data_IF_344996594511
#
_entry.id   IF_344996594511
#
_cell.length_a   1.000
_cell.length_b   1.000
_cell.length_c   1.000
_cell.angle_alpha   90.00
_cell.angle_beta   90.00
_cell.angle_gamma   90.00
#
_symmetry.space_group_name_H-M   'P 1'
#
loop_
_entity.id
_entity.type
_entity.pdbx_description
1 polymer ?
#
# COMPACT_ATOMS: atom_id res chain seq x y z
N UNK A 1 26.18 -11.60 0.13
CA UNK A 1 26.10 -12.83 0.48
C UNK A 1 24.84 -13.54 1.27
N UNK A 2 24.33 -14.16 0.33
CA UNK A 2 22.71 -14.46 0.93
C UNK A 2 22.24 -16.05 1.02
N UNK A 3 21.76 -16.71 1.72
CA UNK A 3 22.01 -18.29 1.93
C UNK A 3 20.87 -18.86 0.70
N UNK A 4 21.30 -19.65 -0.26
CA UNK A 4 20.48 -20.22 -0.82
C UNK A 4 19.69 -20.69 -1.06
N UNK A 5 19.26 -21.79 0.57
CA UNK A 5 18.14 -21.85 0.76
C UNK A 5 17.06 -20.72 1.34
N UNK A 6 17.11 -19.56 1.39
CA UNK A 6 17.06 -18.65 1.23
C UNK A 6 15.98 -18.02 -0.11
N UNK A 7 17.01 -17.82 -0.43
CA UNK A 7 16.74 -16.86 -1.83
C UNK A 7 18.28 -17.36 -2.99
N UNK A 8 17.77 -18.19 -4.06
CA UNK A 8 18.44 -18.59 -4.90
C UNK A 8 19.04 -16.92 -5.95
N UNK A 9 20.60 -17.00 -6.28
CA UNK A 9 21.62 -15.92 -6.96
C UNK A 9 20.72 -15.52 -7.77
N UNK A 10 19.89 -16.15 -8.98
CA UNK A 10 19.11 -15.56 -10.07
C UNK A 10 18.04 -14.21 -9.47
N UNK A 11 17.50 -14.41 -8.34
CA UNK A 11 16.84 -13.72 -7.29
C UNK A 11 17.43 -12.70 -6.68
N UNK A 12 18.74 -12.36 -6.79
CA UNK A 12 19.24 -10.87 -5.80
C UNK A 12 19.72 -10.05 -7.34
N UNK A 13 19.73 -8.85 -6.68
CA UNK A 13 20.17 -7.77 -7.79
C UNK A 13 19.96 -7.08 -6.80
N UNK A 14 21.82 -6.28 -7.15
CA UNK A 14 22.63 -5.01 -6.32
C UNK A 14 21.84 -3.91 -7.45
N UNK A 15 21.46 -2.81 -6.71
CA UNK A 15 20.41 -2.13 -7.18
C UNK A 15 20.93 -0.81 -7.16
N UNK A 16 21.95 -0.36 -5.69
CA UNK A 16 22.77 0.85 -5.83
C UNK A 16 23.86 0.76 -4.74
N UNK A 17 25.09 1.15 -5.09
CA UNK A 17 25.82 1.26 -4.12
C UNK A 17 26.78 2.68 -4.03
N UNK A 18 27.29 3.03 -3.23
CA UNK A 18 27.59 4.61 -3.20
C UNK A 18 28.53 4.38 -1.74
N UNK A 19 29.48 5.67 -1.92
CA UNK A 19 30.77 5.35 -0.84
C UNK A 19 30.90 6.80 -1.41
N UNK A 20 30.97 7.72 -0.29
CA UNK A 20 31.74 8.72 -0.31
C UNK A 20 32.45 8.97 1.46
N UNK A 21 32.93 10.37 1.95
CA UNK A 21 33.46 10.52 3.05
C UNK A 21 32.40 10.59 4.35
N UNK A 22 30.95 10.49 4.17
CA UNK A 22 30.17 11.03 4.97
C UNK A 22 29.47 9.97 4.82
N UNK A 23 29.36 9.13 4.00
CA UNK A 23 28.24 8.02 3.71
C UNK A 23 28.83 6.95 2.73
N UNK A 24 28.55 5.21 3.40
CA UNK A 24 28.94 4.46 2.53
C UNK A 24 27.45 3.52 2.51
N UNK A 25 27.18 3.10 1.41
CA UNK A 25 25.75 1.96 1.71
C UNK A 25 25.92 1.09 0.64
N UNK A 26 25.35 -0.18 0.74
CA UNK A 26 25.02 -0.86 -0.55
C UNK A 26 23.34 -1.46 -0.35
N UNK A 27 22.78 -1.52 -1.40
CA UNK A 27 21.36 -1.87 -1.52
C UNK A 27 21.33 -2.91 -2.73
N UNK A 28 20.84 -4.27 -2.31
CA UNK A 28 20.27 -5.22 -2.84
C UNK A 28 18.65 -5.32 -2.79
N UNK A 29 18.10 -5.87 -3.84
CA UNK A 29 16.90 -6.27 -4.10
C UNK A 29 16.90 -7.84 -4.19
N UNK A 30 16.24 -8.57 -3.12
CA UNK A 30 16.15 -10.00 -2.93
C UNK A 30 14.61 -10.49 -3.38
N UNK A 31 14.33 -11.44 -3.85
CA UNK A 31 12.86 -12.36 -3.58
C UNK A 31 13.19 -13.73 -2.98
N UNK A 32 12.90 -13.98 -2.00
CA UNK A 32 13.03 -15.14 -1.04
C UNK A 32 12.04 -16.08 -2.12
N UNK A 33 12.07 -16.80 -1.71
CA UNK A 33 11.33 -18.77 -1.44
C UNK A 33 10.07 -17.99 -1.66
N UNK A 34 10.03 -18.13 -0.07
CA UNK A 34 8.78 -18.05 1.15
C UNK A 34 8.55 -16.90 1.18
N UNK A 35 8.23 -15.42 0.47
CA UNK A 35 7.83 -14.12 0.79
C UNK A 35 6.34 -13.92 1.12
N UNK A 36 6.02 -13.51 1.59
CA UNK A 36 4.34 -12.89 1.99
C UNK A 36 3.81 -12.54 0.45
N UNK A 37 3.00 -12.61 0.68
CA UNK A 37 2.05 -11.97 -0.42
C UNK A 37 1.86 -10.46 -0.92
N UNK A 38 1.76 -9.82 -0.30
CA UNK A 38 2.16 -8.62 0.24
C UNK A 38 2.81 -7.87 -0.20
N UNK A 39 4.13 -8.25 0.34
CA UNK A 39 5.31 -8.13 -0.23
C UNK A 39 5.83 -8.43 -1.98
N UNK A 40 6.35 -7.12 -2.89
CA UNK A 40 6.73 -8.09 -4.47
C UNK A 40 8.43 -8.69 -4.13
N UNK A 41 9.44 -7.88 -3.32
CA UNK A 41 11.03 -8.24 -2.80
C UNK A 41 10.95 -7.54 -1.20
N UNK A 42 12.09 -8.08 -1.13
CA UNK A 42 12.94 -7.76 -0.04
C UNK A 42 13.89 -6.52 -0.71
N UNK A 43 13.74 -5.70 -0.02
CA UNK A 43 15.55 -4.33 -0.51
C UNK A 43 16.22 -4.05 0.82
N UNK A 44 17.08 -4.63 0.85
CA UNK A 44 17.82 -4.19 2.03
C UNK A 44 19.56 -3.55 1.73
N UNK A 45 19.28 -2.36 2.68
CA UNK A 45 20.34 -1.32 2.24
C UNK A 45 21.14 -1.31 3.87
N UNK A 46 22.24 -1.56 3.65
CA UNK A 46 23.12 -1.57 4.22
C UNK A 46 24.00 -0.21 4.57
N UNK A 47 24.05 0.73 6.12
CA UNK A 47 24.39 1.81 5.96
C UNK A 47 25.68 1.52 6.85
N UNK A 48 26.50 2.65 6.73
CA UNK A 48 27.64 2.49 7.27
C UNK A 48 28.23 4.80 7.45
N UNK A 49 27.72 5.36 8.76
CA UNK A 49 28.26 6.61 8.10
C UNK A 49 29.26 6.84 9.59
N UNK A 50 30.05 7.25 9.03
CA UNK A 50 31.44 7.85 9.93
C UNK A 50 30.97 8.79 10.55
N UNK A 51 32.30 8.19 12.46
CA UNK A 51 31.74 9.15 13.06
C UNK A 51 32.05 11.04 13.13
N UNK A 52 32.71 11.08 11.83
CA UNK A 52 33.32 12.83 11.72
C UNK A 52 32.45 13.22 10.22
N UNK A 53 30.97 12.36 9.68
CA UNK A 53 30.43 12.40 8.79
C UNK A 53 29.42 13.92 8.90
N UNK A 54 29.40 14.54 7.92
CA UNK A 54 28.28 15.76 7.82
C UNK A 54 27.03 14.39 7.97
N UNK A 55 26.58 14.39 8.98
CA UNK A 55 25.01 13.87 9.18
C UNK A 55 23.98 14.45 8.29
N UNK A 56 24.11 15.92 8.39
CA UNK A 56 22.84 16.53 7.43
C UNK A 56 23.10 15.58 5.56
N UNK A 57 24.24 15.80 4.82
CA UNK A 57 24.68 15.34 3.75
C UNK A 57 24.58 14.06 3.72
N UNK A 58 25.04 13.57 4.74
CA UNK A 58 24.66 11.98 4.75
C UNK A 58 23.05 11.27 4.43
N UNK A 59 22.47 12.19 5.43
CA UNK A 59 21.12 11.24 5.06
C UNK A 59 19.95 12.26 4.02
N UNK A 60 21.00 13.48 3.85
CA UNK A 60 20.32 13.76 2.20
C UNK A 60 20.39 12.72 1.16
N UNK A 61 21.74 12.41 0.86
CA UNK A 61 21.92 11.22 0.30
C UNK A 61 20.93 10.11 0.15
N UNK A 62 20.84 9.60 1.23
CA UNK A 62 20.32 8.42 1.87
C UNK A 62 19.05 8.46 1.36
N UNK A 63 18.26 9.48 1.81
CA UNK A 63 17.05 9.89 1.75
C UNK A 63 16.58 10.05 0.23
N UNK A 64 17.68 10.64 -0.54
CA UNK A 64 16.92 10.07 -1.99
C UNK A 64 17.23 9.15 -2.87
N UNK A 65 18.20 8.52 -2.46
CA UNK A 65 18.45 6.95 -2.63
C UNK A 65 16.86 5.85 -2.16
N UNK A 66 16.62 6.43 -1.38
CA UNK A 66 15.62 5.55 -0.79
C UNK A 66 13.93 5.47 -1.38
N UNK A 67 13.89 7.59 -1.25
CA UNK A 67 12.50 7.98 -2.12
C UNK A 67 12.77 7.19 -3.37
N UNK A 68 13.79 7.27 -4.33
CA UNK A 68 13.59 6.39 -5.56
C UNK A 68 13.39 5.33 -5.93
N UNK A 69 13.94 4.16 -5.36
CA UNK A 69 13.58 3.11 -4.73
C UNK A 69 12.14 2.42 -3.92
N UNK A 70 11.85 3.54 -3.52
CA UNK A 70 10.37 3.24 -2.95
C UNK A 70 9.49 3.47 -4.53
N UNK A 71 9.18 4.45 -5.11
CA UNK A 71 9.04 4.81 -6.33
C UNK A 71 8.94 4.05 -7.25
N UNK A 72 10.41 3.10 -7.22
CA UNK A 72 10.37 1.96 -8.17
C UNK A 72 10.01 0.55 -7.50
N UNK A 73 9.62 0.47 -6.15
CA UNK A 73 9.47 -0.52 -6.09
C UNK A 73 8.32 -0.50 -4.67
N UNK A 74 7.27 0.18 -5.18
CA UNK A 74 6.39 0.44 -3.86
C UNK A 74 5.57 -0.61 -3.27
N UNK A 75 5.77 -2.08 -3.68
CA UNK A 75 5.38 -3.30 -2.81
C UNK A 75 6.26 -3.92 -1.81
N UNK A 76 7.85 -3.21 -2.13
CA UNK A 76 8.79 -4.03 -1.49
C UNK A 76 9.09 -3.59 0.14
N UNK A 77 9.24 -4.56 1.02
CA UNK A 77 9.60 -4.31 2.51
C UNK A 77 11.33 -3.94 2.39
N UNK A 78 11.32 -2.91 2.90
CA UNK A 78 12.86 -1.96 3.07
C UNK A 78 13.13 -2.23 4.84
N UNK A 79 14.50 -2.39 4.34
CA UNK A 79 15.34 -3.04 5.52
C UNK A 79 16.47 -2.40 5.47
N UNK A 80 16.72 -1.21 6.29
CA UNK A 80 17.96 0.04 6.19
C UNK A 80 18.48 -0.32 7.45
N UNK A 81 19.60 -1.11 7.32
CA UNK A 81 20.50 -1.35 8.45
C UNK A 81 22.36 -0.91 8.97
N UNK A 82 22.29 -0.79 10.03
CA UNK A 82 24.05 -0.64 9.97
C UNK A 82 24.01 0.40 11.13
N UNK A 83 25.50 0.83 10.53
CA UNK A 83 26.06 1.63 11.79
C UNK A 83 25.74 3.30 11.38
N UNK A 84 24.87 3.60 12.07
CA UNK A 84 24.45 5.36 11.85
C UNK A 84 25.54 6.04 12.69
N UNK A 85 26.09 5.62 13.66
CA UNK A 85 26.74 6.76 14.80
C UNK A 85 25.77 7.63 15.32
N UNK A 86 25.91 8.85 14.82
CA UNK A 86 25.21 10.18 15.43
C UNK A 86 23.94 10.33 14.67
N UNK A 87 23.75 9.75 13.70
CA UNK A 87 22.62 10.04 12.68
C UNK A 87 21.23 9.57 12.84
N UNK A 88 20.27 9.89 12.69
CA UNK A 88 18.71 9.53 12.90
C UNK A 88 17.99 9.72 11.52
N UNK A 89 17.91 9.14 10.76
CA UNK A 89 17.12 8.62 9.38
C UNK A 89 15.97 9.25 9.84
N UNK A 90 14.90 8.76 10.84
CA UNK A 90 13.74 9.32 11.23
C UNK A 90 13.42 10.98 10.91
N UNK A 91 14.68 11.72 11.07
CA UNK A 91 14.72 12.81 10.58
C UNK A 91 14.42 13.38 9.36
N UNK A 92 14.75 12.70 8.32
CA UNK A 92 14.80 12.65 7.09
C UNK A 92 13.35 12.07 6.18
N UNK A 93 13.03 10.42 7.27
CA UNK A 93 12.13 9.41 6.86
C UNK A 93 11.33 9.34 7.86
N UNK A 94 10.03 9.74 8.78
CA UNK A 94 9.54 9.81 9.68
C UNK A 94 8.71 8.54 9.44
N UNK A 95 8.38 8.25 8.84
CA UNK A 95 7.14 7.10 8.03
C UNK A 95 8.00 5.75 8.36
N UNK A 96 9.87 5.63 8.62
CA UNK A 96 10.19 4.55 8.79
C UNK A 96 10.21 4.23 10.17
N UNK A 97 10.31 3.05 10.32
CA UNK A 97 10.06 2.37 12.34
C UNK A 97 11.35 1.90 12.48
N UNK A 98 12.08 2.04 13.77
CA UNK A 98 13.25 1.66 14.06
C UNK A 98 12.81 0.63 14.90
N UNK A 99 13.97 -0.58 15.10
CA UNK A 99 13.46 -1.65 15.83
C UNK A 99 14.30 -2.19 16.64
N UNK A 100 15.38 -1.31 17.07
CA UNK A 100 16.76 -1.43 17.64
C UNK A 100 16.17 -0.32 18.70
N UNK A 101 16.34 -0.66 20.51
CA UNK A 101 16.10 0.30 21.54
C UNK A 101 17.45 -0.52 21.99
N UNK A 102 18.48 -1.13 22.30
CA UNK A 102 19.59 -1.52 22.96
C UNK A 102 20.72 -0.60 22.78
N UNK A 103 21.74 -0.84 23.60
CA UNK A 103 23.05 -0.21 23.36
C UNK A 103 23.70 -1.07 22.58
N UNK A 104 24.21 -0.78 21.57
CA UNK A 104 25.31 -1.83 20.74
C UNK A 104 26.77 -0.94 21.05
N UNK A 105 27.18 0.30 21.52
CA UNK A 105 28.63 0.10 21.69
C UNK A 105 28.23 1.09 22.97
N UNK A 106 29.53 1.13 23.96
CA UNK A 106 29.99 1.77 25.04
C UNK A 106 28.64 2.77 26.05
N UNK A 107 27.50 1.88 25.99
CA UNK A 107 26.14 2.57 26.50
C UNK A 107 25.22 2.83 25.46
N UNK A 108 25.62 3.50 24.14
CA UNK A 108 24.75 4.31 23.40
C UNK A 108 24.65 2.81 22.38
N UNK A 109 23.43 3.87 21.31
CA UNK A 109 22.59 2.59 20.57
C UNK A 109 22.95 3.44 19.11
N UNK A 110 24.27 3.08 18.25
CA UNK A 110 25.04 3.61 17.37
C UNK A 110 24.35 2.73 15.78
N UNK A 111 24.19 1.71 16.21
CA UNK A 111 23.52 0.52 14.81
C UNK A 111 21.96 0.44 15.00
N UNK A 112 21.15 1.07 13.65
CA UNK A 112 19.74 1.28 13.85
C UNK A 112 19.13 -0.15 12.32
N UNK A 113 18.43 0.06 12.98
CA UNK A 113 17.76 -0.72 11.46
C UNK A 113 16.16 -0.38 11.66
N UNK A 114 15.86 0.00 10.27
CA UNK A 114 14.02 0.76 9.93
C UNK A 114 13.96 -0.18 8.97
N UNK A 115 12.38 -0.21 8.99
CA UNK A 115 12.12 -0.54 7.85
C UNK A 115 10.70 0.07 8.04
N UNK A 116 9.83 -0.10 6.75
CA UNK A 116 8.36 0.97 6.35
C UNK A 116 7.27 -0.25 7.28
N UNK A 117 7.54 -1.36 7.64
CA UNK A 117 6.56 -1.81 8.81
C UNK A 117 6.98 -1.53 10.03
N UNK A 118 5.70 -1.39 10.60
CA UNK A 118 5.78 -0.85 12.65
C UNK A 118 6.48 -2.79 13.23
N UNK A 119 6.55 -2.94 13.63
CA UNK A 119 7.06 -3.77 14.67
C UNK A 119 6.96 -5.11 14.11
N UNK A 120 8.16 -4.75 12.63
CA UNK A 120 8.46 -5.86 12.07
C UNK A 120 9.88 -6.89 12.55
N UNK A 121 10.51 -6.18 13.18
CA UNK A 121 11.28 -6.94 13.75
C UNK A 121 11.63 -7.22 15.60
N UNK A 122 12.01 -7.79 16.41
CA UNK A 122 12.10 -7.49 17.96
C UNK A 122 13.77 -7.76 17.85
N UNK A 123 14.42 -6.43 18.46
CA UNK A 123 15.92 -6.59 18.62
C UNK A 123 16.46 -7.36 19.78
N UNK A 124 17.40 -8.65 19.37
CA UNK A 124 17.96 -9.15 20.20
C UNK A 124 19.71 -8.69 20.92
N UNK A 125 19.95 -8.11 21.67
CA UNK A 125 21.54 -7.97 21.83
C UNK A 125 22.23 -9.02 22.41
N UNK A 126 23.13 -9.32 21.67
CA UNK A 126 24.56 -10.68 21.35
C UNK A 126 25.36 -10.33 21.50
N UNK A 127 26.52 -11.01 22.17
CA UNK A 127 28.28 -10.30 22.26
C UNK A 127 29.04 -10.20 21.29
N UNK A 128 29.44 -8.93 21.07
CA UNK A 128 30.62 -8.85 19.97
C UNK A 128 31.07 -10.04 19.34
N UNK A 129 30.79 -9.57 17.85
CA UNK A 129 31.59 -10.80 17.20
C UNK A 129 33.53 -10.38 17.51
N UNK A 130 34.24 -11.87 18.13
CA UNK A 130 35.50 -11.61 18.34
C UNK A 130 35.76 -9.62 19.27
N UNK A 131 36.59 -9.20 18.17
CA UNK A 131 37.17 -8.27 18.53
C UNK A 131 36.32 -6.82 18.91
N UNK A 132 35.45 -6.80 17.95
CA UNK A 132 33.99 -5.32 17.61
C UNK A 132 33.57 -5.15 18.61
N UNK A 133 33.97 -3.61 18.45
CA UNK A 133 33.60 -3.06 19.96
C UNK A 133 32.25 -2.50 20.02
N UNK A 134 31.56 -3.15 18.64
CA UNK A 134 30.13 -3.55 18.70
C UNK A 134 29.72 -4.21 19.38
N UNK A 135 28.32 -4.19 19.91
CA UNK A 135 27.49 -5.39 20.27
C UNK A 135 26.73 -6.25 19.26
N UNK A 136 26.71 -7.38 19.00
CA UNK A 136 25.67 -7.85 17.59
C UNK A 136 24.39 -7.66 18.11
N UNK A 137 23.61 -7.68 16.93
CA UNK A 137 22.05 -7.66 17.21
C UNK A 137 21.25 -8.28 16.25
N UNK A 138 20.49 -9.38 17.51
CA UNK A 138 19.89 -10.43 16.21
C UNK A 138 18.69 -10.10 16.29
N UNK A 139 18.18 -9.70 15.16
CA UNK A 139 16.66 -9.21 14.69
C UNK A 139 15.65 -10.67 14.46
N UNK A 140 15.14 -10.53 15.48
CA UNK A 140 14.24 -11.97 14.75
C UNK A 140 13.01 -11.06 14.51
N UNK A 141 12.32 -11.48 13.35
CA UNK A 141 10.82 -11.35 12.92
C UNK A 141 10.01 -11.61 13.76
N UNK A 142 9.66 -10.11 14.15
CA UNK A 142 7.92 -10.13 14.39
C UNK A 142 6.90 -9.37 13.63
N UNK A 143 6.91 -9.46 12.36
CA UNK A 143 5.75 -9.37 11.65
C UNK A 143 4.73 -10.64 11.45
N UNK A 144 3.60 -9.76 11.83
CA UNK A 144 2.71 -10.57 11.58
C UNK A 144 2.31 -10.05 10.14
N UNK A 145 1.33 -11.26 9.14
CA UNK A 145 0.76 -11.10 7.94
C UNK A 145 -0.89 -10.26 8.15
N UNK A 146 -0.57 -9.28 7.33
CA UNK A 146 -2.20 -8.15 7.11
C UNK A 146 -3.42 -9.99 7.30
N UNK A 147 -3.35 -10.97 6.78
CA UNK A 147 -4.19 -11.70 6.79
C UNK A 147 -4.65 -12.25 8.05
N UNK A 148 -3.32 -12.22 8.74
CA UNK A 148 -3.26 -13.10 10.11
C UNK A 148 -3.90 -11.74 11.31
N UNK A 149 -3.70 -10.44 10.65
CA UNK A 149 -3.68 -9.43 11.82
C UNK A 149 -5.62 -8.93 11.79
N UNK A 150 -6.37 -8.97 10.53
CA UNK A 150 -7.01 -8.43 10.28
C UNK A 150 -8.13 -9.76 9.60
N UNK A 151 -9.50 -9.83 10.38
CA UNK A 151 -10.37 -10.84 9.75
C UNK A 151 -11.04 -10.22 8.34
N UNK A 152 -11.08 -11.22 6.98
CA UNK A 152 -11.85 -10.87 6.03
C UNK A 152 -13.47 -10.39 5.89
N UNK A 153 -13.61 -9.31 5.17
CA UNK A 153 -15.07 -8.37 5.34
C UNK A 153 -15.68 -8.52 4.38
N UNK A 154 -17.04 -8.47 4.61
CA UNK A 154 -18.17 -9.34 3.90
C UNK A 154 -18.32 -7.59 3.55
N UNK A 155 -18.63 -7.27 2.32
CA UNK A 155 -19.37 -6.04 1.75
C UNK A 155 -20.00 -6.88 0.34
N UNK A 156 -21.41 -6.01 0.36
CA UNK A 156 -22.32 -5.93 -0.65
C UNK A 156 -22.29 -5.10 -1.86
N UNK A 157 -22.04 -5.74 -3.40
CA UNK A 157 -21.69 -5.19 -3.80
C UNK A 157 -23.03 -5.00 -4.91
N UNK A 158 -23.37 -4.26 -5.72
CA UNK A 158 -23.84 -4.25 -6.94
C UNK A 158 -23.15 -4.87 -8.21
N UNK A 159 -24.01 -5.88 -8.94
CA UNK A 159 -23.40 -6.59 -9.94
C UNK A 159 -23.89 -6.09 -10.93
N UNK A 160 -23.36 -5.33 -11.79
CA UNK A 160 -23.64 -4.74 -13.13
C UNK A 160 -23.18 -5.51 -14.17
N UNK A 161 -24.35 -5.94 -14.92
CA UNK A 161 -23.78 -6.82 -15.95
C UNK A 161 -24.67 -6.23 -17.12
N UNK A 162 -24.50 -6.98 -18.85
CA UNK A 162 -24.87 -6.18 -19.97
C UNK A 162 -25.95 -6.35 -19.78
N UNK A 163 -27.04 -7.23 -19.00
CA UNK A 163 -28.16 -7.46 -19.26
C UNK A 163 -28.95 -6.33 -18.23
N UNK A 164 -28.47 -6.15 -17.17
CA UNK A 164 -28.60 -5.21 -16.40
C UNK A 164 -28.77 -4.15 -16.66
N UNK A 165 -27.65 -3.23 -17.23
CA UNK A 165 -27.24 -2.10 -17.87
C UNK A 165 -28.22 -2.06 -19.29
N UNK A 166 -28.54 -3.17 -20.21
CA UNK A 166 -29.57 -3.21 -21.31
C UNK A 166 -31.14 -2.93 -20.59
N UNK A 167 -31.89 -3.47 -19.39
CA UNK A 167 -32.88 -3.40 -18.82
C UNK A 167 -32.90 -2.13 -18.21
N UNK A 168 -31.81 -1.38 -17.98
CA UNK A 168 -32.42 -0.27 -17.52
C UNK A 168 -32.52 0.53 -18.02
N UNK A 169 -31.63 0.49 -19.29
CA UNK A 169 -31.32 1.37 -20.18
C UNK A 169 -33.04 0.96 -21.45
N UNK A 170 -33.57 0.61 -21.17
CA UNK A 170 -35.08 0.63 -22.37
C UNK A 170 -35.97 0.60 -20.81
N UNK A 171 -35.92 0.62 -19.61
CA UNK A 171 -36.37 0.98 -18.38
C UNK A 171 -36.56 2.92 -18.76
N UNK A 172 -35.76 3.45 -18.59
CA UNK A 172 -35.52 4.99 -18.35
C UNK A 172 -35.71 5.13 -20.04
N UNK A 173 -35.26 4.27 -20.79
CA UNK A 173 -36.33 5.25 -22.47
C UNK A 173 -37.55 5.77 -22.11
N UNK A 174 -38.17 4.51 -21.70
CA UNK A 174 -39.74 4.53 -21.76
C UNK A 174 -40.38 5.43 -20.39
N UNK A 175 -39.75 6.25 -19.93
CA UNK A 175 -39.94 7.04 -18.49
C UNK A 175 -40.47 8.65 -19.05
N UNK A 176 -41.43 8.82 -18.86
CA UNK A 176 -42.07 10.17 -18.90
C UNK A 176 -41.58 10.64 -18.02
N UNK A 177 -40.24 11.57 -18.31
CA UNK A 177 -39.74 12.25 -17.62
C UNK A 177 -39.75 14.15 -17.58
N UNK A 178 -41.23 14.61 -18.01
CA UNK A 178 -42.22 15.71 -17.69
C UNK A 178 -43.32 15.31 -17.16
N UNK A 179 -43.86 14.05 -16.32
CA UNK A 179 -44.39 13.65 -15.25
C UNK A 179 -43.60 14.55 -14.26
N UNK A 180 -42.44 14.09 -13.94
CA UNK A 180 -41.51 14.41 -12.99
C UNK A 180 -41.68 16.20 -12.77
N UNK A 181 -41.17 16.82 -14.32
CA UNK A 181 -41.31 17.92 -13.58
C UNK A 181 -43.02 18.87 -13.37
N UNK A 182 -43.64 18.42 -14.21
CA UNK A 182 -45.20 18.89 -13.59
C UNK A 182 -45.47 18.56 -12.26
N UNK A 183 -44.96 17.22 -12.00
CA UNK A 183 -45.16 17.17 -10.55
C UNK A 183 -44.98 17.76 -9.43
N UNK A 184 -43.45 18.01 -9.36
CA UNK A 184 -42.64 19.31 -8.45
C UNK A 184 -42.81 20.79 -8.84
N UNK A 185 -44.18 20.83 -9.27
CA UNK A 185 -44.39 22.48 -9.27
C UNK A 185 -43.19 23.01 -9.83
N UNK A 186 -42.13 22.59 -10.66
CA UNK A 186 -41.07 23.87 -11.11
C UNK A 186 -40.01 24.03 -10.10
N UNK A 187 -40.08 23.27 -8.32
CA UNK A 187 -38.92 23.01 -7.67
C UNK A 187 -38.18 21.92 -8.43
N UNK A 188 -37.04 22.76 -8.48
CA UNK A 188 -35.67 21.80 -8.92
C UNK A 188 -35.10 20.79 -7.67
N UNK A 189 -35.67 21.20 -6.44
CA UNK A 189 -35.30 20.50 -5.41
C UNK A 189 -36.09 18.50 -5.37
N UNK A 190 -37.13 19.27 -5.51
CA UNK A 190 -38.19 18.53 -5.92
C UNK A 190 -38.31 17.49 -6.57
N UNK A 191 -37.82 18.11 -7.90
CA UNK A 191 -37.51 16.99 -9.57
C UNK A 191 -36.68 16.24 -8.85
N UNK A 192 -35.37 16.79 -8.42
CA UNK A 192 -34.00 16.37 -8.39
C UNK A 192 -33.97 14.98 -7.46
N UNK A 193 -34.97 15.72 -5.74
CA UNK A 193 -34.87 14.09 -5.38
C UNK A 193 -35.86 12.93 -5.81
N UNK A 194 -37.09 13.67 -6.57
CA UNK A 194 -38.18 12.62 -7.07
C UNK A 194 -37.48 11.70 -8.28
N UNK A 195 -36.72 12.25 -9.49
CA UNK A 195 -35.90 11.45 -10.35
C UNK A 195 -35.07 10.73 -9.51
N UNK A 196 -34.27 11.40 -8.77
CA UNK A 196 -32.80 10.22 -7.76
C UNK A 196 -33.85 9.15 -7.30
N UNK A 197 -34.66 9.04 -6.65
CA UNK A 197 -35.44 8.30 -6.00
C UNK A 197 -36.26 7.19 -7.02
N UNK A 198 -36.54 7.56 -8.14
CA UNK A 198 -36.75 6.53 -9.24
C UNK A 198 -35.58 5.99 -9.93
N UNK A 199 -34.82 6.66 -9.91
CA UNK A 199 -33.48 5.84 -10.67
C UNK A 199 -33.18 4.97 -9.40
N UNK A 200 -32.73 5.40 -8.72
CA UNK A 200 -32.41 4.64 -7.29
C UNK A 200 -33.22 3.26 -6.81
N UNK A 201 -34.94 3.23 -7.36
CA UNK A 201 -35.45 2.31 -7.33
C UNK A 201 -35.15 1.39 -8.55
N UNK A 202 -35.28 1.81 -9.35
CA UNK A 202 -34.95 0.77 -10.61
C UNK A 202 -33.37 0.29 -10.48
N UNK A 203 -32.69 1.01 -10.20
CA UNK A 203 -31.29 0.03 -9.78
C UNK A 203 -31.39 -0.68 -8.88
N UNK A 204 -32.19 -0.93 -7.89
CA UNK A 204 -32.54 -1.64 -6.93
C UNK A 204 -32.98 -2.61 -7.17
N UNK A 205 -34.09 -2.95 -7.86
CA UNK A 205 -34.88 -3.87 -8.72
C UNK A 205 -33.91 -4.45 -9.56
N UNK A 206 -33.34 -4.13 -10.64
CA UNK A 206 -32.71 -4.69 -11.59
C UNK A 206 -31.29 -4.87 -11.24
N UNK A 207 -30.53 -4.49 -10.72
CA UNK A 207 -29.49 -4.63 -10.21
C UNK A 207 -28.72 -5.35 -9.20
N UNK A 208 -28.47 -6.63 -9.20
CA UNK A 208 -28.56 -8.00 -7.91
C UNK A 208 -27.51 -7.49 -7.39
N UNK A 209 -27.85 -7.38 -5.69
CA UNK A 209 -27.18 -7.57 -4.76
C UNK A 209 -26.20 -8.66 -4.54
N UNK A 210 -24.95 -8.87 -4.87
CA UNK A 210 -24.39 -10.14 -4.38
C UNK A 210 -23.48 -9.49 -3.28
N UNK A 211 -22.50 -10.64 -2.11
CA UNK A 211 -22.14 -10.48 -0.94
C UNK A 211 -20.81 -11.05 -1.49
N UNK A 212 -19.82 -9.86 -1.60
CA UNK A 212 -18.26 -10.71 -1.45
C UNK A 212 -17.53 -10.44 -0.21
N UNK A 213 -16.96 -11.59 -0.44
CA UNK A 213 -15.51 -11.30 0.71
C UNK A 213 -14.58 -11.33 0.55
N UNK A 214 -14.00 -10.48 0.91
CA UNK A 214 -12.11 -9.15 0.89
C UNK A 214 -11.53 -9.76 1.76
N UNK A 215 -10.20 -9.52 1.28
CA UNK A 215 -9.27 -9.92 2.19
C UNK A 215 -8.21 -8.72 2.28
N UNK A 216 -8.07 -8.92 3.57
CA UNK A 216 -7.09 -7.35 3.99
C UNK A 216 -5.74 -7.16 2.86
N UNK A 217 -5.32 -8.19 2.52
CA UNK A 217 -4.00 -8.06 1.85
C UNK A 217 -4.42 -8.82 0.31
N UNK A 218 -6.14 -8.43 -0.42
CA UNK A 218 -6.57 -8.71 -1.48
C UNK A 218 -6.15 -6.75 -2.32
N UNK A 219 -5.56 -7.02 -2.94
CA UNK A 219 -5.10 -5.48 -3.84
C UNK A 219 -5.84 -4.82 -5.01
N UNK A 220 -6.13 -3.83 -5.18
CA UNK A 220 -7.18 -3.67 -5.57
C UNK A 220 -7.77 -3.69 -7.49
N UNK A 221 -6.58 -3.60 -7.82
CA UNK A 221 -6.15 -4.39 -9.59
C UNK A 221 -6.82 -5.75 -9.32
N UNK A 222 -7.12 -6.19 -8.69
CA UNK A 222 -7.45 -7.87 -8.86
C UNK A 222 -8.86 -8.15 -8.90
N UNK A 223 -9.82 -7.76 -9.77
CA UNK A 223 -10.60 -8.47 -10.32
C UNK A 223 -11.14 -9.72 -10.71
N UNK A 224 -12.40 -9.46 -10.73
CA UNK A 224 -13.24 -11.10 -11.68
C UNK A 224 -12.11 -11.72 -12.52
N UNK A 225 -11.59 -10.70 -13.60
CA UNK A 225 -11.23 -11.21 -15.04
C UNK A 225 -9.61 -11.54 -14.81
N UNK A 226 -9.06 -11.51 -13.17
CA UNK A 226 -7.64 -11.56 -12.98
C UNK A 226 -7.59 -12.96 -12.45
N UNK A 227 -8.88 -13.11 -11.57
CA UNK A 227 -9.41 -14.33 -10.85
C UNK A 227 -9.37 -15.42 -11.69
N UNK A 228 -9.88 -15.04 -12.93
CA UNK A 228 -10.50 -16.42 -13.87
C UNK A 228 -8.58 -17.03 -14.44
N UNK A 229 -7.94 -15.47 -14.83
CA UNK A 229 -7.16 -16.27 -15.33
C UNK A 229 -6.08 -17.25 -14.28
N UNK A 230 -6.20 -16.75 -13.14
CA UNK A 230 -5.30 -17.22 -11.84
C UNK A 230 -6.05 -18.74 -11.85
N UNK A 231 -7.18 -18.90 -11.96
CA UNK A 231 -7.54 -19.97 -11.78
C UNK A 231 -7.67 -20.72 -12.84
N UNK A 232 -7.45 -20.48 -14.21
CA UNK A 232 -6.54 -21.63 -15.59
C UNK A 232 -5.31 -21.92 -15.18
N UNK A 233 -4.67 -20.63 -14.66
CA UNK A 233 -2.97 -20.91 -14.74
C UNK A 233 -3.18 -22.07 -13.49
N UNK A 234 -3.78 -22.23 -12.51
CA UNK A 234 -3.24 -23.34 -11.61
C UNK A 234 -4.47 -24.61 -11.82
N UNK A 235 -5.07 -24.22 -12.46
CA UNK A 235 -5.53 -26.12 -14.05
C UNK A 235 -4.53 -26.68 -14.19
N UNK A 236 -3.74 -25.49 -15.32
CA UNK A 236 -2.66 -26.31 -16.25
C UNK A 236 -1.54 -26.25 -15.48
N UNK A 237 -1.09 -25.68 -14.81
CA UNK A 237 -0.14 -26.18 -13.27
C UNK A 237 -0.66 -27.44 -13.14
N UNK A 238 -1.49 -27.83 -12.72
CA UNK A 238 -1.98 -28.96 -11.73
C UNK A 238 -2.17 -30.19 -12.94
N UNK A 239 -2.89 -30.12 -14.34
CA UNK A 239 -2.70 -31.15 -15.10
C UNK A 239 -1.28 -31.08 -15.87
N UNK A 240 -0.31 -30.18 -15.85
CA UNK A 240 0.55 -30.61 -16.42
C UNK A 240 1.89 -31.45 -15.68
N UNK A 241 1.35 -31.01 -13.84
CA UNK A 241 2.09 -32.05 -13.13
C UNK A 241 1.63 -33.67 -13.87
N UNK A 242 0.80 -34.01 -13.75
CA UNK A 242 0.33 -35.34 -13.70
C UNK A 242 0.40 -35.51 -15.98
N UNK A 243 0.46 -34.88 -16.72
CA UNK A 243 0.54 -35.10 -17.64
C UNK A 243 2.18 -35.16 -18.39
N UNK A 244 3.15 -33.96 -17.61
CA UNK A 244 4.30 -33.97 -17.92
C UNK A 244 4.50 -32.57 -18.70
N UNK A 245 3.23 -32.71 -19.26
CA UNK A 245 3.49 -31.55 -20.27
C UNK A 245 2.95 -29.82 -20.00
N UNK A 246 3.90 -29.04 -19.86
CA UNK A 246 3.89 -27.90 -19.19
C UNK A 246 3.57 -26.29 -20.16
N UNK A 247 2.93 -26.85 -21.35
CA UNK A 247 3.00 -25.76 -22.51
C UNK A 247 1.73 -24.89 -22.28
N UNK A 248 0.75 -25.68 -21.82
CA UNK A 248 -0.92 -24.48 -21.36
C UNK A 248 -0.40 -23.89 -20.54
N UNK A 249 0.28 -24.94 -19.07
CA UNK A 249 0.58 -23.60 -17.80
C UNK A 249 1.91 -22.88 -18.45
N UNK A 250 2.78 -23.01 -18.92
CA UNK A 250 3.54 -21.49 -19.79
C UNK A 250 2.74 -20.38 -20.58
N UNK A 251 1.45 -20.55 -21.47
CA UNK A 251 0.79 -19.98 -22.12
C UNK A 251 -0.09 -18.99 -21.17
N UNK A 252 -0.92 -20.48 -20.25
CA UNK A 252 -1.64 -19.35 -19.47
C UNK A 252 -0.78 -18.35 -17.90
N UNK A 253 0.63 -19.05 -17.75
CA UNK A 253 1.55 -17.70 -16.75
C UNK A 253 1.62 -16.84 -17.69
N UNK A 254 1.91 -16.72 -18.69
CA UNK A 254 2.08 -15.34 -20.05
C UNK A 254 0.71 -14.33 -20.03
N UNK A 255 -0.40 -15.09 -20.17
CA UNK A 255 -1.51 -14.46 -20.23
C UNK A 255 -1.84 -13.62 -19.11
N UNK A 256 -1.67 -14.15 -18.21
CA UNK A 256 -1.69 -13.83 -16.49
C UNK A 256 -1.03 -12.64 -16.54
N UNK A 257 0.48 -12.78 -16.71
CA UNK A 257 1.36 -11.69 -16.83
C UNK A 257 1.34 -10.57 -16.94
N UNK A 258 0.38 -10.57 -18.38
CA UNK A 258 0.20 -9.67 -19.46
C UNK A 258 -0.76 -8.63 -18.77
N UNK A 259 -1.94 -9.55 -18.04
CA UNK A 259 -3.51 -9.33 -17.51
C UNK A 259 -3.16 -8.52 -16.49
N UNK A 260 -2.17 -8.59 -15.57
CA UNK A 260 -1.94 -8.03 -14.16
C UNK A 260 -1.04 -6.97 -14.47
N UNK A 261 0.12 -6.63 -15.83
CA UNK A 261 0.56 -5.47 -16.12
C UNK A 261 0.03 -4.43 -16.54
N UNK A 262 -1.35 -4.74 -17.19
CA UNK A 262 -2.35 -3.91 -17.53
C UNK A 262 -3.22 -3.04 -16.70
N UNK A 263 -3.93 -4.22 -15.40
CA UNK A 263 -4.68 -4.11 -14.21
C UNK A 263 -3.68 -3.15 -13.72
N UNK A 264 -2.69 -3.24 -13.14
CA UNK A 264 -1.75 -2.24 -12.54
C UNK A 264 -1.79 -0.97 -12.86
N UNK A 265 -1.88 -0.78 -14.75
CA UNK A 265 -1.64 0.13 -15.12
C UNK A 265 -2.94 0.86 -15.17
N UNK A 266 -4.09 0.33 -15.74
CA UNK A 266 -5.31 0.77 -15.45
C UNK A 266 -5.63 1.42 -13.87
N UNK A 267 -5.27 0.78 -13.44
CA UNK A 267 -5.07 1.51 -11.44
C UNK A 267 -4.53 2.61 -11.30
N UNK A 268 -3.27 2.44 -12.09
CA UNK A 268 -2.63 3.75 -11.81
C UNK A 268 -3.54 4.84 -12.30
N UNK A 269 -3.73 4.74 -13.53
CA UNK A 269 -4.28 5.31 -14.06
C UNK A 269 -5.50 6.28 -13.47
N UNK A 270 -6.34 5.12 -12.99
CA UNK A 270 -7.76 5.58 -12.18
C UNK A 270 -7.08 6.70 -11.13
N UNK A 271 -6.24 6.21 -10.03
CA UNK A 271 -5.88 6.70 -9.21
C UNK A 271 -4.94 8.35 -9.76
N UNK A 272 -4.02 7.94 -10.36
CA UNK A 272 -3.91 9.23 -11.10
C UNK A 272 -5.09 10.85 -11.43
N UNK A 273 -6.33 10.31 -12.14
CA UNK A 273 -6.83 11.09 -12.62
C UNK A 273 -7.65 11.79 -11.71
N UNK A 274 -7.68 10.98 -10.74
CA UNK A 274 -8.59 11.39 -9.37
C UNK A 274 -7.72 12.98 -8.68
N UNK A 275 -6.64 12.82 -8.84
CA UNK A 275 -5.94 13.88 -8.14
C UNK A 275 -5.74 15.19 -9.75
N UNK A 276 -6.36 14.71 -11.06
CA UNK A 276 -5.89 15.88 -11.57
C UNK A 276 -7.63 16.39 -12.20
N UNK A 277 -8.71 15.80 -11.41
CA UNK A 277 -10.07 16.59 -11.36
C UNK A 277 -10.48 16.94 -10.58
N UNK A 278 -11.86 17.47 -10.55
CA UNK A 278 -12.65 18.62 -9.46
C UNK A 278 -13.31 17.20 -8.50
N UNK A 279 -12.92 16.63 -8.34
CA UNK A 279 -13.59 15.49 -7.15
C UNK A 279 -12.68 15.29 -5.90
N UNK A 280 -12.84 16.21 -5.14
CA UNK A 280 -12.46 16.70 -3.71
C UNK A 280 -12.51 15.41 -3.12
N UNK A 281 -13.60 14.77 -3.26
CA UNK A 281 -14.22 13.80 -2.12
C UNK A 281 -13.40 12.23 -3.04
N UNK A 282 -13.05 12.26 -3.97
CA UNK A 282 -12.48 11.08 -4.97
C UNK A 282 -10.96 11.49 -4.67
N UNK A 283 -10.12 12.54 -4.26
CA UNK A 283 -8.85 12.50 -3.85
C UNK A 283 -8.60 12.44 -2.31
N UNK A 284 -9.87 12.99 -1.37
CA UNK A 284 -9.75 12.39 -0.04
C UNK A 284 -9.79 11.36 0.33
N UNK A 285 -10.11 10.38 -0.49
CA UNK A 285 -10.51 8.90 0.28
C UNK A 285 -9.22 8.20 -0.97
N UNK A 286 -8.73 8.52 -1.61
CA UNK A 286 -7.25 8.38 -2.32
C UNK A 286 -6.13 8.46 -1.34
N UNK A 287 -6.13 9.50 -0.78
CA UNK A 287 -5.07 10.23 0.10
C UNK A 287 -5.05 9.47 1.32
N UNK A 288 -6.52 8.98 1.64
CA UNK A 288 -6.98 7.85 3.13
C UNK A 288 -6.05 6.54 2.57
N UNK A 289 -6.19 6.05 1.36
CA UNK A 289 -6.26 4.63 0.81
C UNK A 289 -4.24 4.76 0.86
N UNK A 290 -4.06 5.71 0.61
CA UNK A 290 -2.05 5.79 0.63
C UNK A 290 -1.46 5.97 1.68
N UNK A 291 -2.55 6.78 2.32
CA UNK A 291 -1.78 6.81 3.32
C UNK A 291 -2.06 6.13 4.69
N UNK A 292 -2.92 5.26 4.32
CA UNK A 292 -3.30 4.06 5.50
C UNK A 292 -3.67 4.89 6.47
N UNK A 293 -4.48 5.89 5.95
CA UNK A 293 -4.80 6.48 7.07
C UNK A 293 -6.20 6.12 7.44
N UNK A 294 -6.67 5.63 8.84
CA UNK A 294 -7.82 5.27 9.33
C UNK A 294 -8.32 6.71 10.08
N UNK A 295 -9.21 7.87 9.91
CA UNK A 295 -10.42 8.53 10.28
C UNK A 295 -10.29 7.40 11.82
N UNK A 296 -9.58 8.41 13.00
CA UNK A 296 -10.80 7.84 14.18
C UNK A 296 -11.95 8.42 14.81
N UNK A 297 -12.95 7.51 14.34
CA UNK A 297 -14.50 7.87 14.56
C UNK A 297 -14.24 8.15 16.31
N UNK A 298 -13.85 9.05 17.06
CA UNK A 298 -14.30 9.13 18.38
C UNK A 298 -15.65 9.36 18.15
N UNK A 299 -16.80 9.02 18.90
CA UNK A 299 -17.91 9.69 18.85
C UNK A 299 -18.32 10.99 19.40
N UNK A 300 -18.53 11.56 18.39
CA UNK A 300 -19.22 13.18 18.66
C UNK A 300 -20.35 13.07 19.33
N UNK A 301 -19.91 13.36 20.59
CA UNK A 301 -21.46 13.82 21.52
C UNK A 301 -20.84 15.46 21.56
N UNK A 302 -22.39 15.25 20.89
CA UNK A 302 -23.08 16.85 20.90
C UNK A 302 -22.42 17.77 22.32
N UNK A 303 -21.66 18.77 21.71
CA UNK A 303 -21.64 19.67 22.68
C UNK A 303 -21.57 21.21 21.59
N UNK A 304 -22.65 21.96 21.78
CA UNK A 304 -23.39 22.61 20.98
C UNK A 304 -22.00 23.54 20.94
N UNK A 305 -22.16 24.80 20.09
CA UNK A 305 -21.53 26.04 19.43
C UNK A 305 -21.06 26.81 20.27
N UNK A 306 -19.72 26.59 20.32
CA UNK A 306 -18.96 28.11 20.61
C UNK A 306 -17.63 28.57 20.17
N UNK A 307 -17.49 28.10 18.60
CA UNK A 307 -16.06 28.76 17.88
C UNK A 307 -16.61 28.95 16.33
N UNK A 308 -17.15 30.29 16.72
CA UNK A 308 -16.48 31.04 15.42
C UNK A 308 -16.11 32.73 15.91
N UNK A 309 -16.02 32.38 17.38
CA UNK A 309 -15.79 34.42 18.15
C UNK A 309 -14.18 34.11 18.55
N UNK A 310 -13.35 33.35 18.56
CA UNK A 310 -11.51 33.01 18.60
C UNK A 310 -10.71 33.46 17.88
N UNK A 311 -10.83 34.10 16.49
CA UNK A 311 -10.06 33.99 15.26
C UNK A 311 -9.76 35.49 15.48
N UNK A 312 -10.94 35.69 16.06
CA UNK A 312 -10.83 37.95 15.70
C UNK A 312 -9.70 38.85 16.85
N UNK A 313 -8.94 37.74 17.87
CA UNK A 313 -8.52 38.82 19.03
C UNK A 313 -6.87 38.30 19.03
N UNK A 314 -6.19 38.51 17.92
CA UNK A 314 -5.02 38.88 18.07
C UNK A 314 -4.15 39.78 17.11
N UNK A 315 -4.63 40.79 16.25
CA UNK A 315 -4.40 42.18 16.39
C UNK A 315 -4.83 43.57 17.61
N UNK A 316 -3.89 43.75 18.33
CA UNK A 316 -3.97 44.73 19.00
C UNK A 316 -2.49 45.29 19.52
N UNK A 317 -2.21 45.91 19.37
CA UNK A 317 -0.72 46.54 20.38
C UNK A 317 -0.73 46.28 21.76
N UNK A 318 0.64 45.92 21.52
CA UNK A 318 1.75 46.99 22.14
C UNK A 318 3.44 46.17 22.36
#
# INVERSE_FOLDING_TARGET
MVNETWCGHNNIQELNSFCSPDLEFLTIKCRPHYLPREFSSIIITAVYIPPQADTSMALNELYLTLCKLESTYPEAAFIVAGDFNKANLKTRLPKLYQHIDCATRAGKTLDHCYSNFRDAYKALPRPPFRKADHGSILLLPAYRQKLKQEAPTLRSVQCWSDQSDSTLQDCFHHVDWDMFLIASNNNIDEYADSVSEFIRTCVEDVVPIATIKTFPNQKPWIDGSIRVKLKARTTAFNQGKVTGNMTEYKQCSYSLRKAIKQAKRQYRAKVESQFNGSDTRGMLQDLQSITDYKKKTSPVTDQEALLPGRLNRTIQCH
#
